data_IF_421384552667
#
_entry.id   IF_421384552667
#
_cell.length_a   1.000
_cell.length_b   1.000
_cell.length_c   1.000
_cell.angle_alpha   90.00
_cell.angle_beta   90.00
_cell.angle_gamma   90.00
#
_symmetry.space_group_name_H-M   'P 1'
#
loop_
_entity.id
_entity.type
_entity.pdbx_description
1 polymer ?
#
# COMPACT_ATOMS: atom_id res chain seq x y z
N UNK A 1 7.80 12.81 3.76
CA UNK A 1 8.29 11.07 4.02
C UNK A 1 7.40 10.88 5.25
N UNK A 2 8.18 11.27 6.47
CA UNK A 2 7.85 10.41 7.77
C UNK A 2 6.35 11.37 8.40
N UNK A 3 5.88 12.31 7.69
CA UNK A 3 5.00 13.00 8.15
C UNK A 3 3.78 12.53 6.90
N UNK A 4 4.13 12.00 6.11
CA UNK A 4 3.43 12.08 4.48
C UNK A 4 4.09 10.65 3.79
N UNK A 5 3.87 9.82 3.73
CA UNK A 5 4.93 8.84 2.76
C UNK A 5 4.04 8.34 1.45
N UNK A 6 3.02 8.71 1.16
CA UNK A 6 2.52 8.71 -0.20
C UNK A 6 2.48 9.80 -0.75
N UNK A 7 3.59 10.71 -0.87
CA UNK A 7 4.23 11.37 -1.22
C UNK A 7 4.32 11.71 -2.70
N UNK A 8 3.65 12.06 -3.84
CA UNK A 8 4.49 11.87 -5.05
C UNK A 8 6.15 13.00 -5.00
N UNK A 9 6.39 12.39 -6.58
CA UNK A 9 7.70 13.36 -6.82
C UNK A 9 7.66 14.83 -7.15
N UNK A 10 6.44 15.07 -7.64
CA UNK A 10 5.74 15.98 -8.21
C UNK A 10 5.69 16.96 -7.27
N UNK A 11 4.56 16.86 -5.88
CA UNK A 11 4.64 17.58 -5.15
C UNK A 11 5.73 17.68 -4.00
N UNK A 12 6.61 16.62 -3.96
CA UNK A 12 8.08 16.89 -3.47
C UNK A 12 8.78 18.58 -3.95
N UNK A 13 8.71 17.99 -5.40
CA UNK A 13 9.12 19.38 -6.08
C UNK A 13 8.26 20.51 -5.85
N UNK A 14 7.17 21.07 -5.78
CA UNK A 14 6.31 21.91 -5.60
C UNK A 14 6.88 22.24 -3.97
N UNK A 15 6.96 21.42 -3.25
CA UNK A 15 7.29 21.52 -1.92
C UNK A 15 8.81 22.07 -1.50
N UNK A 16 9.61 21.63 -2.38
CA UNK A 16 11.19 21.93 -2.27
C UNK A 16 11.10 23.58 -2.90
N UNK A 17 10.51 23.60 -4.17
CA UNK A 17 10.15 25.03 -4.45
C UNK A 17 9.64 25.79 -3.68
N UNK A 18 8.46 25.68 -2.81
CA UNK A 18 8.15 26.36 -2.03
C UNK A 18 8.70 27.24 -1.07
N UNK A 19 9.07 25.89 0.29
CA UNK A 19 10.11 26.10 1.60
C UNK A 19 11.62 26.49 1.02
N UNK A 20 12.00 25.96 -0.12
CA UNK A 20 13.23 26.20 0.18
C UNK A 20 13.88 27.05 -1.12
N UNK A 21 13.06 27.37 -2.33
CA UNK A 21 13.16 28.25 -3.29
C UNK A 21 13.56 28.01 -4.60
N UNK A 22 14.29 26.23 -4.30
CA UNK A 22 15.49 25.39 -4.95
C UNK A 22 13.88 24.50 -6.27
N UNK A 23 14.51 24.45 -7.45
CA UNK A 23 14.02 23.89 -8.95
C UNK A 23 14.86 22.67 -8.76
N UNK A 24 14.25 21.37 -8.34
CA UNK A 24 14.60 20.54 -8.48
C UNK A 24 14.18 19.56 -8.98
N UNK A 25 14.64 18.74 -10.23
CA UNK A 25 13.99 17.71 -11.24
C UNK A 25 13.60 16.61 -10.53
N UNK A 26 12.36 16.32 -10.71
CA UNK A 26 12.17 14.66 -10.31
C UNK A 26 12.76 13.55 -9.89
N UNK A 27 14.11 13.45 -11.14
CA UNK A 27 14.88 12.59 -11.48
C UNK A 27 16.44 12.97 -10.36
N UNK A 28 16.13 13.67 -10.00
CA UNK A 28 17.57 14.28 -8.93
C UNK A 28 16.26 13.88 -7.49
N UNK A 29 15.42 14.03 -6.79
CA UNK A 29 14.53 13.78 -6.02
C UNK A 29 14.66 12.58 -5.92
N UNK A 30 14.31 11.38 -7.10
CA UNK A 30 14.33 10.51 -7.04
C UNK A 30 15.25 9.37 -6.46
N UNK A 31 16.61 10.24 -7.02
CA UNK A 31 17.70 9.73 -6.86
C UNK A 31 18.90 9.42 -5.07
N UNK A 32 18.16 10.38 -5.07
CA UNK A 32 18.47 11.17 -3.69
C UNK A 32 17.52 10.40 -2.26
N UNK A 33 16.15 10.17 -2.60
CA UNK A 33 15.35 9.26 -2.09
C UNK A 33 15.81 7.53 -2.46
N UNK A 34 16.36 6.99 -3.07
CA UNK A 34 17.08 5.37 -3.39
C UNK A 34 18.59 5.93 -2.25
N UNK A 35 19.35 6.93 -2.40
CA UNK A 35 20.57 6.88 -2.31
C UNK A 35 20.06 7.10 -0.52
N UNK A 36 19.09 7.85 0.03
CA UNK A 36 18.98 7.90 1.54
C UNK A 36 18.03 7.11 1.92
N UNK A 37 18.16 5.68 1.09
CA UNK A 37 17.46 4.03 1.31
C UNK A 37 16.29 4.02 1.38
N UNK A 38 15.75 4.83 0.67
CA UNK A 38 14.12 4.70 0.50
C UNK A 38 13.51 3.99 -0.83
N UNK A 39 12.65 3.41 -1.09
CA UNK A 39 12.13 2.89 -2.44
C UNK A 39 10.32 3.32 -2.09
N UNK A 40 9.45 3.39 -3.59
CA UNK A 40 8.35 3.25 -3.71
C UNK A 40 7.56 2.02 -3.65
N UNK A 41 6.77 1.75 -2.89
CA UNK A 41 6.32 0.59 -2.27
C UNK A 41 4.36 0.33 -2.31
N UNK A 42 4.11 -0.63 -2.38
CA UNK A 42 2.65 -0.87 -2.97
C UNK A 42 2.42 -0.84 -1.08
N UNK A 43 1.57 -0.18 -1.05
CA UNK A 43 1.32 -0.11 0.57
C UNK A 43 -0.33 -1.21 0.67
N UNK A 44 0.32 -1.79 1.77
CA UNK A 44 -0.97 -2.90 1.92
C UNK A 44 -1.80 -2.65 3.00
N UNK A 45 -3.18 -2.90 2.73
CA UNK A 45 -4.41 -2.09 3.63
C UNK A 45 -4.95 -3.55 3.71
N UNK A 46 -4.46 -4.44 5.44
CA UNK A 46 -6.27 -5.03 5.94
C UNK A 46 -7.49 -4.52 5.11
N UNK A 47 -8.36 -5.26 5.01
CA UNK A 47 -9.56 -5.01 5.18
C UNK A 47 -9.70 -5.01 6.59
N UNK A 48 -10.65 -3.75 6.81
CA UNK A 48 -11.34 -3.43 8.56
C UNK A 48 -11.90 -4.60 9.27
N UNK A 49 -12.83 -5.52 8.37
CA UNK A 49 -13.44 -6.78 8.30
C UNK A 49 -12.55 -8.21 8.86
N UNK A 50 -11.29 -7.60 8.87
CA UNK A 50 -10.59 -8.85 9.19
C UNK A 50 -10.25 -9.50 10.47
N UNK A 51 -11.08 -10.04 10.95
CA UNK A 51 -10.60 -10.64 12.46
C UNK A 51 -9.71 -12.38 12.08
N UNK A 52 -8.83 -12.38 12.99
CA UNK A 52 -8.29 -13.57 12.40
C UNK A 52 -8.48 -14.81 13.02
N UNK A 53 -9.22 -14.39 14.40
CA UNK A 53 -10.14 -15.46 15.44
C UNK A 53 -11.10 -15.65 14.56
N UNK A 54 -11.98 -15.13 13.62
CA UNK A 54 -12.62 -15.60 12.97
C UNK A 54 -12.63 -16.58 11.90
N UNK A 55 -11.20 -15.94 11.18
CA UNK A 55 -10.55 -16.66 10.20
C UNK A 55 -10.62 -17.94 10.39
N UNK A 56 -9.69 -18.28 11.96
CA UNK A 56 -9.48 -19.77 12.31
C UNK A 56 -10.41 -20.61 12.80
N UNK A 57 -11.59 -20.10 13.27
CA UNK A 57 -12.92 -20.49 13.28
C UNK A 57 -13.32 -21.08 11.96
N UNK A 58 -13.54 -20.57 11.07
CA UNK A 58 -14.43 -21.18 9.69
C UNK A 58 -12.77 -21.80 9.20
N UNK A 59 -11.42 -21.82 9.15
CA UNK A 59 -10.84 -22.57 8.48
C UNK A 59 -10.80 -24.34 9.45
N UNK A 60 -10.83 -24.02 10.82
CA UNK A 60 -11.58 -25.23 11.30
C UNK A 60 -12.72 -26.01 11.16
N UNK A 61 -14.04 -24.99 10.41
CA UNK A 61 -14.91 -25.88 10.59
C UNK A 61 -15.33 -25.94 8.97
N UNK A 62 -14.31 -25.61 8.29
CA UNK A 62 -14.74 -26.29 6.64
C UNK A 62 -13.75 -27.24 6.91
N UNK A 63 -12.51 -27.32 7.31
CA UNK A 63 -11.60 -28.69 7.27
C UNK A 63 -12.32 -29.82 8.12
N UNK A 64 -12.68 -29.84 8.71
CA UNK A 64 -13.31 -30.84 9.40
C UNK A 64 -14.71 -31.36 8.70
N UNK A 65 -15.67 -30.37 8.25
CA UNK A 65 -16.86 -30.73 7.83
C UNK A 65 -17.04 -31.04 6.33
N UNK A 66 -16.05 -30.56 5.53
CA UNK A 66 -16.30 -30.49 3.96
C UNK A 66 -15.02 -30.80 3.38
N UNK A 67 -15.27 -31.62 2.59
CA UNK A 67 -14.31 -32.08 1.40
C UNK A 67 -14.02 -30.94 0.34
N UNK A 68 -13.22 -30.82 -0.59
CA UNK A 68 -12.75 -29.86 -1.56
C UNK A 68 -13.95 -30.23 -2.90
N UNK A 69 -14.61 -31.25 -3.00
CA UNK A 69 -15.18 -31.60 -3.55
C UNK A 69 -16.89 -31.02 -3.49
N UNK A 70 -17.12 -30.66 -2.42
CA UNK A 70 -18.55 -30.52 -1.76
C UNK A 70 -18.63 -28.70 -1.74
N UNK A 71 -17.46 -27.98 -2.37
CA UNK A 71 -17.08 -26.58 -1.96
C UNK A 71 -17.37 -25.78 -3.55
N UNK A 72 -18.07 -25.16 -3.53
CA UNK A 72 -18.19 -24.02 -4.83
C UNK A 72 -18.16 -22.53 -4.35
N UNK A 73 -17.24 -21.97 -5.16
CA UNK A 73 -16.17 -20.90 -4.53
C UNK A 73 -17.15 -19.55 -5.70
N UNK A 74 -17.79 -18.41 -5.51
CA UNK A 74 -18.32 -17.48 -6.44
C UNK A 74 -17.70 -16.25 -5.18
N UNK A 75 -16.74 -15.19 -5.87
CA UNK A 75 -17.00 -14.18 -5.45
C UNK A 75 -17.45 -13.01 -6.32
N UNK A 76 -17.70 -12.35 -5.99
CA UNK A 76 -18.38 -10.58 -6.94
C UNK A 76 -16.94 -10.13 -7.03
N UNK A 77 -16.50 -9.81 -8.09
CA UNK A 77 -16.03 -8.67 -8.54
C UNK A 77 -16.50 -7.06 -8.68
N UNK A 78 -16.51 -6.71 -6.87
CA UNK A 78 -16.84 -5.19 -7.13
C UNK A 78 -16.27 -3.94 -7.91
N UNK A 79 -16.69 -3.37 -9.03
CA UNK A 79 -15.98 -2.42 -9.54
C UNK A 79 -16.03 -0.84 -8.86
N UNK A 80 -15.34 -0.52 -7.98
CA UNK A 80 -15.62 0.85 -7.39
C UNK A 80 -14.63 1.98 -7.85
N UNK A 81 -15.45 3.05 -8.98
CA UNK A 81 -14.13 4.20 -9.22
C UNK A 81 -13.34 5.15 -8.43
N UNK A 82 -13.79 4.85 -6.90
CA UNK A 82 -13.21 5.83 -5.84
C UNK A 82 -11.94 5.37 -5.61
N UNK A 83 -11.02 6.28 -6.50
CA UNK A 83 -9.19 5.71 -6.32
C UNK A 83 -8.89 6.91 -5.34
N UNK A 84 -9.75 7.53 -4.53
CA UNK A 84 -9.44 8.49 -3.51
C UNK A 84 -8.21 8.13 -2.54
N UNK A 85 -7.40 7.41 -2.69
CA UNK A 85 -6.27 6.30 -1.71
C UNK A 85 -5.32 6.14 -2.80
N UNK A 86 -3.85 6.33 -2.23
CA UNK A 86 -2.65 6.17 -2.97
C UNK A 86 -2.50 5.08 -2.91
N UNK A 87 -2.11 3.90 -3.81
CA UNK A 87 -1.67 2.65 -3.61
C UNK A 87 -0.20 2.79 -3.66
N UNK A 88 0.26 3.45 -3.59
CA UNK A 88 1.98 3.78 -3.07
C UNK A 88 3.05 4.57 -2.27
N UNK A 89 3.66 4.60 -1.39
CA UNK A 89 4.51 5.13 -0.83
C UNK A 89 5.93 4.82 -0.16
N UNK A 90 6.68 6.05 0.02
CA UNK A 90 8.12 6.19 -0.06
C UNK A 90 8.58 5.53 1.58
N UNK A 91 9.00 3.85 1.48
CA UNK A 91 9.21 3.34 2.57
C UNK A 91 10.67 2.61 3.09
N UNK A 92 11.66 2.63 3.47
CA UNK A 92 12.95 2.08 4.08
C UNK A 92 13.09 1.18 3.04
N UNK A 93 14.18 0.52 3.19
CA UNK A 93 14.84 -0.34 2.43
C UNK A 93 14.22 -1.97 3.52
N UNK A 94 13.67 -2.78 3.08
CA UNK A 94 13.42 -3.72 4.23
C UNK A 94 12.00 -3.37 5.11
N UNK A 95 11.56 -2.42 4.98
CA UNK A 95 10.28 -2.22 5.51
C UNK A 95 9.17 -2.01 4.81
N UNK A 96 7.76 -2.30 5.68
CA UNK A 96 6.55 -2.24 4.80
C UNK A 96 6.71 -0.77 4.52
N UNK A 97 5.69 -0.19 3.58
CA UNK A 97 5.08 1.06 3.06
C UNK A 97 3.86 1.43 4.05
#
# INVERSE_FOLDING_TARGET
>A
IERQPDILLTEMQDQLREICGSEVSIATISRTMCRRGFTWKKVTRPSVERDEDDRAAFKMLIGEHFQPEHLVFADECHFNQISLRRDFAWAPIGQRA
#
